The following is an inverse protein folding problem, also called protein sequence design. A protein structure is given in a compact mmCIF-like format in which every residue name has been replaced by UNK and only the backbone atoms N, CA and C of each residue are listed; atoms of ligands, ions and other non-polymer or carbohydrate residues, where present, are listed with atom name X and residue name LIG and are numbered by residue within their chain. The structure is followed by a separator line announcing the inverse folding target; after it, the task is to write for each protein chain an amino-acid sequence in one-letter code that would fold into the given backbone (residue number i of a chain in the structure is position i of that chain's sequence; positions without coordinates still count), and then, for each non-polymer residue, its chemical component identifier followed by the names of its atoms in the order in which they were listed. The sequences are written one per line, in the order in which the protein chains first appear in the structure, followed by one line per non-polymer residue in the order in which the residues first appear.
data_IF_448210021773
#
_entry.id   IF_448210021773
#
_cell.length_a   1.000
_cell.length_b   1.000
_cell.length_c   1.000
_cell.angle_alpha   90.00
_cell.angle_beta   90.00
_cell.angle_gamma   90.00
#
_symmetry.space_group_name_H-M   'P 1'
#
loop_
_entity.id
_entity.type
_entity.pdbx_description
1 polymer ?
#
# COMPACT_ATOMS: atom_id res chain seq x y z
N UNK A 1 -7.50 -14.01 25.14
CA UNK A 1 -5.96 -13.57 24.25
C UNK A 1 -6.32 -12.37 24.34
N UNK A 2 -5.10 -11.87 24.38
CA UNK A 2 -4.81 -10.03 24.34
C UNK A 2 -5.20 -9.66 23.10
N UNK A 3 -5.79 -8.37 23.11
CA UNK A 3 -6.15 -8.22 21.64
C UNK A 3 -4.85 -7.83 20.72
N UNK A 4 -5.01 -8.07 19.40
CA UNK A 4 -3.42 -7.54 18.59
C UNK A 4 -3.72 -6.07 17.94
N UNK A 5 -2.96 -5.30 17.97
CA UNK A 5 -3.47 -4.14 17.45
C UNK A 5 -3.06 -4.08 15.74
N UNK A 6 -3.75 -3.36 15.06
CA UNK A 6 -3.41 -2.73 13.40
C UNK A 6 -2.47 -1.84 13.63
N UNK A 7 -1.62 -1.88 12.52
CA UNK A 7 -0.75 -0.90 12.09
C UNK A 7 -1.54 -0.07 10.84
N UNK A 8 -1.87 1.23 11.18
CA UNK A 8 -2.37 1.80 9.95
C UNK A 8 -1.28 2.88 9.44
N UNK A 9 -1.00 3.25 7.92
CA UNK A 9 -0.02 3.67 7.35
C UNK A 9 -0.75 4.05 6.20
N UNK A 10 -0.66 5.51 5.87
CA UNK A 10 -0.57 6.67 4.87
C UNK A 10 0.51 6.40 4.25
N UNK A 11 0.07 6.21 2.75
CA UNK A 11 1.08 6.15 1.70
C UNK A 11 1.12 7.03 0.46
N UNK A 12 1.96 7.96 -0.04
CA UNK A 12 1.48 8.54 -0.97
C UNK A 12 2.63 8.04 -2.27
N UNK A 13 1.34 7.36 -2.79
CA UNK A 13 1.43 6.64 -4.23
C UNK A 13 2.57 7.48 -5.29
N UNK A 14 2.02 8.57 -5.40
CA UNK A 14 2.08 9.55 -6.45
C UNK A 14 3.78 9.55 -6.35
N UNK A 15 4.21 10.02 -4.99
CA UNK A 15 5.44 10.08 -4.62
C UNK A 15 6.28 8.89 -4.57
N UNK A 16 5.73 7.33 -4.44
CA UNK A 16 6.40 6.36 -4.95
C UNK A 16 6.65 5.67 -6.22
N UNK A 17 5.86 6.19 -6.93
CA UNK A 17 5.44 6.54 -8.05
C UNK A 17 6.56 7.03 -9.37
N UNK A 18 6.90 8.74 -8.78
CA UNK A 18 7.54 9.36 -9.10
C UNK A 18 9.09 9.03 -8.79
N UNK A 19 9.62 8.00 -7.65
CA UNK A 19 10.44 7.51 -7.22
C UNK A 19 11.23 6.12 -8.37
N UNK A 20 9.97 5.57 -8.61
CA UNK A 20 10.15 4.37 -9.32
C UNK A 20 10.66 4.82 -10.64
N UNK A 21 9.64 6.24 -11.26
CA UNK A 21 10.40 6.72 -12.80
C UNK A 21 11.26 7.56 -12.76
N UNK A 22 11.78 8.30 -11.80
CA UNK A 22 13.35 8.51 -11.41
C UNK A 22 14.02 7.51 -11.43
N UNK A 23 14.23 6.22 -10.62
CA UNK A 23 14.85 5.26 -11.19
C UNK A 23 15.20 4.72 -12.47
N UNK A 24 13.87 4.36 -12.86
CA UNK A 24 13.94 4.15 -14.61
C UNK A 24 14.42 4.76 -15.31
N UNK A 25 14.29 6.37 -15.15
CA UNK A 25 15.04 7.21 -16.13
C UNK A 25 16.59 7.17 -16.09
N UNK A 26 17.31 7.06 -14.79
CA UNK A 26 18.37 7.01 -14.49
C UNK A 26 18.98 5.59 -15.04
N UNK A 27 18.25 4.85 -14.73
CA UNK A 27 18.63 3.12 -15.39
C UNK A 27 19.15 3.05 -17.03
N UNK A 28 17.56 4.35 -17.34
CA UNK A 28 17.95 3.89 -19.03
C UNK A 28 18.96 4.78 -19.42
N UNK A 29 19.20 6.07 -18.87
CA UNK A 29 19.98 7.60 -18.90
C UNK A 29 21.73 7.18 -18.80
N UNK A 30 21.50 6.08 -17.73
CA UNK A 30 22.94 5.14 -17.33
C UNK A 30 23.48 4.20 -18.29
N UNK A 31 22.55 3.78 -18.98
CA UNK A 31 22.75 2.81 -19.91
C UNK A 31 23.06 3.20 -21.08
N UNK A 32 22.48 3.88 -21.71
CA UNK A 32 22.47 5.02 -22.58
C UNK A 32 23.96 5.61 -22.96
N UNK A 33 23.81 6.65 -21.70
CA UNK A 33 24.96 7.06 -21.97
C UNK A 33 26.52 6.38 -21.46
N UNK A 34 26.33 5.27 -21.14
CA UNK A 34 27.80 4.59 -20.99
C UNK A 34 27.29 3.51 -22.53
N UNK A 35 26.90 3.64 -23.35
CA UNK A 35 26.67 3.02 -24.76
C UNK A 35 27.57 3.87 -25.68
N UNK A 36 27.74 5.00 -25.21
CA UNK A 36 27.52 6.62 -25.90
C UNK A 36 29.50 6.69 -25.49
N UNK A 37 29.78 7.39 -24.48
CA UNK A 37 30.97 7.65 -24.18
C UNK A 37 31.61 6.61 -24.02
N UNK A 38 31.31 5.32 -23.37
CA UNK A 38 32.36 4.67 -22.42
C UNK A 38 32.67 5.02 -21.40
N UNK A 39 32.16 5.80 -20.67
CA UNK A 39 32.74 6.66 -19.90
C UNK A 39 31.85 5.64 -17.99
N UNK A 40 33.15 4.90 -17.54
CA UNK A 40 32.42 4.78 -16.05
C UNK A 40 31.73 5.05 -15.16
N UNK A 41 31.56 6.92 -15.55
CA UNK A 41 30.41 7.78 -14.16
C UNK A 41 29.25 6.89 -14.55
N UNK A 42 28.97 6.59 -16.11
CA UNK A 42 27.27 6.04 -16.03
C UNK A 42 26.63 4.87 -15.25
N UNK A 43 27.53 4.10 -14.88
CA UNK A 43 27.79 3.08 -14.17
C UNK A 43 27.47 3.48 -12.85
N UNK A 44 27.73 4.08 -12.29
CA UNK A 44 26.85 4.46 -10.32
C UNK A 44 25.33 5.34 -10.85
N UNK A 45 25.67 5.63 -12.34
CA UNK A 45 23.67 5.94 -12.39
C UNK A 45 22.93 4.96 -12.51
N UNK A 46 23.66 3.91 -13.01
CA UNK A 46 22.66 2.83 -13.02
C UNK A 46 22.62 1.86 -11.74
N UNK A 47 24.02 1.57 -11.14
CA UNK A 47 23.52 1.57 -9.58
C UNK A 47 23.18 2.32 -8.68
N UNK A 48 22.55 4.08 -8.59
CA UNK A 48 21.93 4.55 -7.91
C UNK A 48 20.34 4.21 -8.38
N UNK A 49 20.21 3.71 -9.71
CA UNK A 49 19.20 3.52 -9.83
C UNK A 49 18.51 2.13 -9.35
N UNK A 50 19.55 1.27 -9.15
CA UNK A 50 19.34 0.00 -8.71
C UNK A 50 18.71 0.22 -7.13
N UNK A 51 19.88 1.08 -6.30
CA UNK A 51 19.41 1.10 -4.89
C UNK A 51 18.15 1.92 -4.62
N UNK A 52 17.63 2.46 -5.21
CA UNK A 52 16.46 3.18 -5.43
C UNK A 52 15.32 2.50 -5.42
N UNK A 53 15.16 1.66 -6.73
CA UNK A 53 14.24 0.44 -6.50
C UNK A 53 14.29 -0.91 -5.61
N UNK A 54 14.88 -0.92 -5.46
CA UNK A 54 14.85 -1.70 -4.45
C UNK A 54 14.92 -1.40 -2.61
N UNK A 55 14.90 0.25 -2.53
CA UNK A 55 14.37 0.34 -1.53
C UNK A 55 12.81 0.87 -1.30
N UNK A 56 12.08 1.21 -2.43
CA UNK A 56 10.91 1.52 -2.75
C UNK A 56 10.37 0.09 -2.82
N UNK A 57 10.72 -1.06 -3.23
CA UNK A 57 10.13 -2.52 -3.34
C UNK A 57 10.61 -2.65 -1.88
N UNK A 58 11.14 -2.83 -1.26
CA UNK A 58 11.00 -3.35 0.74
C UNK A 58 10.16 -2.37 1.43
N UNK A 59 10.39 -0.98 0.87
CA UNK A 59 9.59 -0.44 1.66
C UNK A 59 8.10 -0.37 1.13
N UNK A 60 7.51 -1.18 0.19
CA UNK A 60 6.21 -0.42 -0.31
C UNK A 60 5.43 -2.66 -0.08
N UNK A 61 6.11 -3.39 0.37
CA UNK A 61 5.28 -4.37 1.60
C UNK A 61 4.83 -4.09 2.54
N UNK A 62 3.90 -5.09 2.30
CA UNK A 62 2.37 -5.18 3.11
C UNK A 62 2.67 -5.96 4.58
N UNK A 63 2.80 -5.79 5.98
CA UNK A 63 3.22 -6.77 6.71
C UNK A 63 1.81 -7.41 7.34
N UNK A 64 1.64 -8.30 7.82
CA UNK A 64 0.75 -8.49 8.69
C UNK A 64 -0.31 -7.86 9.55
N UNK A 65 -0.97 -7.85 9.65
CA UNK A 65 -1.69 -6.67 10.93
C UNK A 65 -1.60 -5.18 10.15
N UNK A 66 -1.51 -5.15 9.09
CA UNK A 66 -1.35 -3.87 8.26
C UNK A 66 -2.06 -3.10 7.59
N UNK A 67 -3.12 -2.10 7.79
CA UNK A 67 -3.80 -1.41 6.48
C UNK A 67 -2.96 -0.12 6.47
N UNK A 68 -2.54 0.04 4.85
CA UNK A 68 -1.92 0.77 4.28
C UNK A 68 -3.50 1.75 3.32
N UNK A 69 -3.57 2.85 3.58
CA UNK A 69 -4.51 3.43 3.00
C UNK A 69 -3.80 4.76 1.77
N UNK A 70 -4.72 5.46 1.10
CA UNK A 70 -4.21 6.87 0.10
C UNK A 70 -5.24 6.97 -0.73
N UNK A 71 -5.47 8.25 -1.71
CA UNK A 71 -6.85 8.31 -1.67
C UNK A 71 -7.32 7.76 -2.86
N UNK A 72 -6.32 6.43 -3.47
CA UNK A 72 -6.99 5.89 -4.61
C UNK A 72 -7.61 4.69 -3.94
N UNK A 73 -6.84 3.68 -2.99
CA UNK A 73 -7.27 2.51 -2.55
C UNK A 73 -6.70 2.46 -0.79
N UNK A 74 -7.49 1.53 -0.32
CA UNK A 74 -7.33 0.82 1.22
C UNK A 74 -6.50 -0.38 0.51
N UNK A 75 -5.42 -1.14 0.87
CA UNK A 75 -5.38 -2.69 1.11
C UNK A 75 -4.28 -2.60 2.84
N UNK A 76 -5.16 -3.82 2.39
CA UNK A 76 -4.69 -4.27 3.95
C UNK A 76 -4.30 -6.13 3.96
N UNK A 77 -3.90 -6.65 5.48
CA UNK A 77 -3.71 -7.89 5.43
C UNK A 77 -3.38 -8.06 7.28
N UNK A 78 -5.08 -8.32 7.26
CA UNK A 78 -5.84 -8.55 8.66
C UNK A 78 -5.42 -10.10 9.08
N UNK A 79 -6.33 -10.86 8.92
CA UNK A 79 -7.03 -11.80 9.20
C UNK A 79 -6.10 -13.01 8.25
N UNK A 80 -6.49 -13.04 6.83
CA UNK A 80 -6.13 -14.08 6.17
C UNK A 80 -4.45 -13.47 5.55
N UNK A 81 -3.71 -14.99 4.83
CA UNK A 81 -2.99 -14.83 4.58
C UNK A 81 -2.55 -13.79 3.52
N UNK A 82 -3.84 -13.82 2.51
CA UNK A 82 -3.51 -12.70 1.28
C UNK A 82 -4.02 -11.22 2.05
N UNK A 83 -3.35 -10.62 0.81
CA UNK A 83 -3.65 -9.28 1.45
C UNK A 83 -4.78 -8.41 0.24
N UNK A 84 -5.42 -8.18 0.88
CA UNK A 84 -6.85 -7.65 0.17
C UNK A 84 -6.63 -5.67 -0.10
N UNK A 85 -7.25 -5.97 -0.94
CA UNK A 85 -7.61 -4.19 -2.02
C UNK A 85 -8.49 -3.48 -2.30
N UNK A 86 -9.08 -2.76 -1.56
CA UNK A 86 -10.22 -2.20 -2.21
C UNK A 86 -9.98 -0.47 -2.65
N UNK A 87 -10.43 -0.38 -3.76
CA UNK A 87 -10.57 1.45 -4.29
C UNK A 87 -11.26 2.25 -3.52
N UNK A 88 -11.07 3.04 -3.10
CA UNK A 88 -11.38 4.36 -2.13
C UNK A 88 -13.07 4.39 -2.98
N UNK A 89 -12.97 4.99 -4.21
CA UNK A 89 -14.06 4.99 -5.11
C UNK A 89 -14.84 4.15 -5.19
N UNK A 90 -14.85 2.77 -4.59
CA UNK A 90 -15.94 2.11 -4.80
C UNK A 90 -16.63 1.67 -3.26
N UNK A 91 -16.10 2.29 -2.18
CA UNK A 91 -16.59 2.29 -1.04
C UNK A 91 -17.58 2.99 -0.91
N UNK A 92 -18.98 2.06 -0.58
CA UNK A 92 -20.26 3.14 -0.19
C UNK A 92 -20.40 3.62 1.15
N UNK A 93 -20.15 2.20 1.88
CA UNK A 93 -20.31 2.29 3.20
C UNK A 93 -19.60 1.38 4.29
N UNK A 94 -19.39 1.41 5.23
CA UNK A 94 -18.58 0.43 6.08
C UNK A 94 -19.14 0.61 7.37
N UNK A 95 -19.75 -0.43 7.75
CA UNK A 95 -20.22 -0.58 9.16
C UNK A 95 -19.54 -1.65 9.84
N UNK A 96 -19.20 -1.52 11.37
CA UNK A 96 -19.02 -2.28 12.42
C UNK A 96 -20.07 -3.35 12.63
N UNK A 97 -20.05 -4.25 12.62
CA UNK A 97 -21.01 -5.60 13.32
C UNK A 97 -19.85 -6.34 14.60
N UNK A 98 -20.56 -6.17 15.61
CA UNK A 98 -19.52 -7.32 17.15
C UNK A 98 -18.29 -7.66 16.43
N UNK A 99 -18.65 -8.55 15.27
CA UNK A 99 -17.78 -9.73 15.11
C UNK A 99 -16.73 -9.09 13.47
N UNK A 100 -17.59 -8.26 12.87
CA UNK A 100 -16.59 -8.52 11.88
C UNK A 100 -17.08 -6.58 10.86
N UNK A 101 -16.52 -6.42 10.07
CA UNK A 101 -16.53 -4.93 9.37
C UNK A 101 -16.89 -5.35 8.26
N UNK A 102 -18.34 -4.69 7.97
CA UNK A 102 -18.87 -5.27 6.87
C UNK A 102 -18.59 -4.13 5.79
N UNK A 103 -18.48 -4.09 3.98
CA UNK A 103 -18.13 -3.06 3.63
C UNK A 103 -18.84 -2.93 2.31
N UNK A 104 -20.11 -2.35 2.51
CA UNK A 104 -20.67 -1.83 1.01
C UNK A 104 -20.16 -1.52 -0.21
N UNK A 105 -19.76 -2.24 -1.57
CA UNK A 105 -19.21 -1.55 -2.47
C UNK A 105 -20.09 -2.04 -3.90
N UNK A 106 -19.75 -0.66 -4.35
CA UNK A 106 -20.63 0.02 -5.59
C UNK A 106 -20.55 -1.17 -6.71
N UNK A 107 -21.25 -1.60 -6.73
CA UNK A 107 -21.74 -2.68 -8.01
C UNK A 107 -20.85 -3.91 -7.86
N UNK A 108 -20.20 -4.17 -6.97
CA UNK A 108 -19.86 -5.13 -6.20
C UNK A 108 -20.23 -6.32 -5.11
N UNK A 109 -20.43 -7.31 -4.98
CA UNK A 109 -20.40 -7.98 -3.75
C UNK A 109 -19.95 -7.19 -2.02
N UNK A 110 -20.64 -7.63 -0.98
CA UNK A 110 -20.46 -6.84 0.18
C UNK A 110 -18.93 -7.58 0.51
N UNK A 111 -18.35 -6.81 0.76
CA UNK A 111 -16.97 -7.40 1.53
C UNK A 111 -16.94 -7.64 3.08
N UNK A 112 -16.71 -8.89 3.84
CA UNK A 112 -16.18 -8.76 4.84
C UNK A 112 -15.26 -9.30 5.29
N UNK A 113 -15.23 -8.31 6.72
CA UNK A 113 -13.48 -8.59 7.28
C UNK A 113 -13.73 -8.93 8.25
N UNK A 114 -12.81 -10.16 9.03
CA UNK A 114 -13.11 -11.08 9.72
C UNK A 114 -12.24 -9.83 11.22
N UNK A 115 -12.54 -9.29 12.41
CA UNK A 115 -11.71 -8.33 13.45
C UNK A 115 -11.47 -8.80 14.66
N UNK A 116 -12.22 -10.49 14.67
CA UNK A 116 -12.24 -10.23 16.58
C UNK A 116 -10.95 -10.33 17.07
N UNK A 117 -10.20 -10.70 16.31
CA UNK A 117 -8.46 -10.63 17.21
C UNK A 117 -8.20 -9.53 16.96
N UNK A 118 -8.50 -8.17 17.14
CA UNK A 118 -8.36 -6.39 17.08
C UNK A 118 -8.81 -5.78 18.44
N UNK A 119 -7.85 -4.91 18.63
CA UNK A 119 -8.60 -3.73 19.14
C UNK A 119 -9.59 -3.58 18.85
N UNK A 120 -10.49 -3.11 19.81
CA UNK A 120 -11.86 -2.45 19.48
C UNK A 120 -11.66 -0.96 18.80
N UNK A 121 -10.73 -0.34 19.74
CA UNK A 121 -10.31 1.01 19.25
C UNK A 121 -9.28 0.55 17.72
N UNK A 122 -8.77 0.19 17.21
CA UNK A 122 -8.53 0.04 16.16
C UNK A 122 -9.78 -0.57 14.94
N UNK A 123 -10.80 -1.52 15.31
CA UNK A 123 -12.12 -1.83 14.40
C UNK A 123 -12.84 -0.43 14.08
N UNK A 124 -12.79 0.21 15.29
CA UNK A 124 -13.78 1.64 15.20
C UNK A 124 -12.90 2.50 14.11
N UNK A 125 -11.78 2.51 14.42
CA UNK A 125 -10.88 3.51 13.86
C UNK A 125 -10.45 3.08 12.23
N UNK A 126 -10.85 1.71 11.74
CA UNK A 126 -10.57 0.76 10.48
C UNK A 126 -12.14 1.13 9.97
N UNK A 127 -13.22 1.26 10.54
CA UNK A 127 -14.48 1.84 10.00
C UNK A 127 -14.20 3.17 9.92
N UNK A 128 -14.03 3.93 10.97
CA UNK A 128 -13.93 5.87 10.33
C UNK A 128 -13.21 5.97 9.04
N UNK A 129 -11.99 5.37 9.13
CA UNK A 129 -11.21 5.30 8.06
C UNK A 129 -11.71 5.11 6.34
N UNK A 130 -12.33 3.87 6.45
CA UNK A 130 -13.08 3.63 5.26
C UNK A 130 -14.48 4.56 5.22
N UNK A 131 -15.36 5.12 5.98
CA UNK A 131 -15.52 5.48 5.90
C UNK A 131 -15.59 7.22 5.47
N UNK A 132 -14.56 7.41 5.49
CA UNK A 132 -14.12 8.74 5.34
C UNK A 132 -13.74 9.11 3.80
N UNK A 133 -13.81 7.85 2.88
CA UNK A 133 -13.26 7.54 1.30
C UNK A 133 -15.00 8.06 0.88
N UNK A 134 -15.67 7.65 1.53
CA UNK A 134 -17.82 7.80 0.84
C UNK A 134 -17.45 9.88 0.64
#
# INVERSE_FOLDING_TARGET
MPARPIQFKQRNLLKIFGFVLLGLILLVGGLIGYFISQDFIYFYLVAAANIILAYIFFTSRIKKNQVIFDPVFVKFKLTQKESKKIKTDLIEKAILTDDHLEVTLKGREDLKIDLKEYSKEDQVYFEKLLNSFQ
#
